data_IF_064139777901
#
_entry.id   IF_064139777901
#
_cell.length_a   1.000
_cell.length_b   1.000
_cell.length_c   1.000
_cell.angle_alpha   90.00
_cell.angle_beta   90.00
_cell.angle_gamma   90.00
#
_symmetry.space_group_name_H-M   'P 1'
#
loop_
_entity.id
_entity.type
_entity.pdbx_description
1 polymer ?
#
# COMPACT_ATOMS: atom_id res chain seq x y z
N UNK A 1 6.16 24.83 13.75
CA UNK A 1 6.50 23.65 13.29
C UNK A 1 6.82 22.50 13.94
N UNK A 2 6.24 21.45 14.21
CA UNK A 2 7.31 20.37 15.32
C UNK A 2 7.24 19.36 14.06
N UNK A 3 8.53 18.72 14.44
CA UNK A 3 9.05 17.37 13.71
C UNK A 3 8.30 16.45 14.26
N UNK A 4 7.61 15.59 13.09
CA UNK A 4 7.20 14.06 13.20
C UNK A 4 8.18 13.30 13.51
N UNK A 5 8.70 12.98 14.63
CA UNK A 5 9.70 11.90 15.57
C UNK A 5 10.17 10.53 15.02
N UNK A 6 8.50 9.72 14.58
CA UNK A 6 8.54 8.92 13.88
C UNK A 6 9.63 8.65 12.72
N UNK A 7 9.09 9.33 11.63
CA UNK A 7 9.50 9.77 10.24
C UNK A 7 10.83 10.59 10.15
N UNK A 8 11.50 11.36 11.77
CA UNK A 8 12.75 11.80 11.56
C UNK A 8 13.79 10.55 11.63
N UNK A 9 13.15 9.27 12.26
CA UNK A 9 14.45 8.40 12.94
C UNK A 9 14.26 7.43 11.57
N UNK A 10 12.71 7.02 11.06
CA UNK A 10 12.96 6.27 9.78
C UNK A 10 13.61 6.37 8.80
N UNK A 11 13.45 8.22 8.78
CA UNK A 11 14.16 8.83 7.15
C UNK A 11 15.97 8.40 7.27
N UNK A 12 16.46 8.00 9.06
CA UNK A 12 17.97 7.40 8.78
C UNK A 12 18.06 5.95 8.72
N UNK A 13 17.01 5.22 9.16
CA UNK A 13 17.62 3.66 9.30
C UNK A 13 16.67 2.70 8.69
N UNK A 14 15.60 3.10 7.91
CA UNK A 14 14.48 2.36 7.22
C UNK A 14 14.77 1.14 6.36
N UNK A 15 15.84 1.78 5.58
CA UNK A 15 17.18 1.38 4.52
C UNK A 15 18.31 0.81 4.82
N UNK A 16 18.66 1.17 6.05
CA UNK A 16 20.64 1.41 6.14
C UNK A 16 20.50 0.00 7.38
N UNK A 17 19.55 -0.41 8.07
CA UNK A 17 19.23 -1.38 9.34
C UNK A 17 19.63 -2.84 8.59
N UNK A 18 20.54 -3.66 8.82
CA UNK A 18 20.46 -4.61 8.44
C UNK A 18 19.39 -5.92 8.52
N UNK A 19 18.47 -5.49 9.76
CA UNK A 19 17.54 -6.00 10.42
C UNK A 19 16.42 -5.14 10.53
N UNK A 20 15.32 -4.71 9.62
CA UNK A 20 14.53 -3.71 10.12
C UNK A 20 13.23 -4.85 11.13
N UNK A 21 13.11 -4.16 12.62
CA UNK A 21 12.51 -5.19 13.45
C UNK A 21 11.45 -3.77 13.95
N UNK A 22 11.46 -3.16 13.40
CA UNK A 22 10.50 -1.43 13.78
C UNK A 22 8.99 -1.21 12.60
N UNK A 23 9.31 -1.75 11.73
CA UNK A 23 8.03 -1.58 10.83
C UNK A 23 6.59 -2.61 11.33
N UNK A 24 5.42 -1.75 11.25
CA UNK A 24 4.49 -1.87 11.49
C UNK A 24 3.74 -2.48 10.49
N UNK A 25 3.79 -2.77 9.66
CA UNK A 25 3.15 -2.96 8.77
C UNK A 25 3.48 -4.89 8.42
N UNK A 26 2.37 -5.72 7.82
CA UNK A 26 2.64 -7.09 7.30
C UNK A 26 4.03 -7.35 6.43
N UNK A 27 3.65 -8.17 5.64
CA UNK A 27 4.50 -8.71 4.94
C UNK A 27 3.81 -8.47 3.48
N UNK A 28 4.87 -7.34 2.89
CA UNK A 28 4.21 -7.13 1.48
C UNK A 28 4.47 -7.59 0.42
N UNK A 29 3.31 -8.00 -0.38
CA UNK A 29 2.94 -9.15 -1.58
C UNK A 29 3.12 -8.40 -2.89
N UNK A 30 3.50 -8.88 -3.88
CA UNK A 30 3.19 -8.57 -5.23
C UNK A 30 2.13 -8.24 -5.47
N UNK A 31 1.94 -7.27 -5.98
CA UNK A 31 0.46 -7.01 -7.42
C UNK A 31 -0.05 -8.48 -7.57
N UNK A 32 0.84 -8.66 -8.50
CA UNK A 32 0.86 -10.04 -9.31
C UNK A 32 -0.14 -11.22 -8.14
N UNK A 33 0.39 -11.70 -6.79
CA UNK A 33 0.29 -12.59 -6.09
C UNK A 33 -1.08 -12.35 -5.56
N UNK A 34 -1.43 -10.80 -5.28
CA UNK A 34 -2.42 -9.97 -5.01
C UNK A 34 -3.59 -10.60 -5.57
N UNK A 35 -3.57 -10.23 -7.14
CA UNK A 35 -4.83 -10.72 -8.12
C UNK A 35 -4.51 -12.17 -8.41
N UNK A 36 -3.75 -12.81 -7.67
CA UNK A 36 -3.91 -14.49 -8.27
C UNK A 36 -4.41 -14.74 -7.11
N UNK A 37 -4.77 -14.45 -5.58
CA UNK A 37 -5.80 -14.27 -4.85
C UNK A 37 -7.12 -13.59 -4.93
N UNK A 38 -7.69 -12.92 -5.94
CA UNK A 38 -8.61 -12.19 -5.86
C UNK A 38 -9.86 -13.30 -6.89
N UNK A 39 -11.02 -13.06 -7.01
CA UNK A 39 -12.29 -13.70 -7.46
C UNK A 39 -11.33 -13.16 -9.09
N UNK A 40 -12.19 -13.89 -9.74
CA UNK A 40 -12.00 -13.78 -11.35
C UNK A 40 -13.03 -12.24 -11.68
N UNK A 41 -13.86 -11.64 -11.51
CA UNK A 41 -14.46 -10.46 -11.41
C UNK A 41 -13.98 -9.17 -10.73
N UNK A 42 -13.11 -9.58 -9.72
CA UNK A 42 -12.15 -8.64 -9.45
C UNK A 42 -11.03 -8.60 -10.53
N UNK A 43 -10.11 -9.83 -10.66
CA UNK A 43 -9.31 -9.65 -11.40
C UNK A 43 -9.38 -8.52 -12.81
N UNK A 44 -10.58 -8.92 -13.28
CA UNK A 44 -11.60 -8.19 -14.95
C UNK A 44 -11.53 -6.91 -14.68
N UNK A 45 -12.44 -6.32 -13.25
CA UNK A 45 -12.73 -5.00 -12.98
C UNK A 45 -10.93 -4.42 -12.60
N UNK A 46 -10.21 -4.90 -12.62
CA UNK A 46 -8.72 -4.42 -12.14
C UNK A 46 -8.07 -3.94 -13.40
N UNK A 47 -8.03 -5.58 -14.30
CA UNK A 47 -7.78 -5.16 -15.88
C UNK A 47 -8.64 -4.43 -16.56
N UNK A 48 -9.73 -3.55 -16.40
CA UNK A 48 -10.64 -3.12 -17.03
C UNK A 48 -10.05 -1.38 -16.50
N UNK A 49 -9.71 -1.00 -15.38
CA UNK A 49 -9.78 0.05 -14.32
C UNK A 49 -9.37 1.28 -15.52
N UNK A 50 -10.20 2.31 -15.09
CA UNK A 50 -10.07 3.52 -15.81
C UNK A 50 -9.53 4.55 -14.59
N UNK A 51 -7.82 5.15 -14.68
CA UNK A 51 -7.21 5.95 -14.41
C UNK A 51 -7.84 7.07 -14.12
N UNK A 52 -9.24 7.62 -13.49
CA UNK A 52 -9.70 9.01 -13.78
C UNK A 52 -9.84 9.57 -12.56
N UNK A 53 -10.78 10.61 -12.08
CA UNK A 53 -11.28 11.26 -11.10
C UNK A 53 -12.39 10.39 -10.92
N UNK A 54 -12.69 10.01 -9.76
CA UNK A 54 -13.84 9.79 -8.55
C UNK A 54 -14.41 10.65 -7.72
N UNK A 55 -15.21 9.91 -7.63
CA UNK A 55 -16.21 10.83 -5.75
C UNK A 55 -15.14 10.91 -4.80
N UNK A 56 -15.34 12.19 -4.20
CA UNK A 56 -13.92 12.78 -3.51
C UNK A 56 -14.31 12.08 -2.23
N UNK A 57 -15.14 11.07 -1.46
CA UNK A 57 -15.40 10.32 -0.45
C UNK A 57 -14.80 8.78 -0.52
N UNK A 58 -14.06 8.55 -2.16
CA UNK A 58 -14.04 6.89 -2.03
C UNK A 58 -15.08 6.20 -2.48
N UNK A 59 -14.78 5.49 -3.39
CA UNK A 59 -16.11 4.08 -3.92
C UNK A 59 -16.81 3.65 -2.58
N UNK A 60 -18.00 3.75 -2.92
CA UNK A 60 -18.80 3.81 -1.58
C UNK A 60 -19.38 2.13 -1.71
N UNK A 61 -18.45 1.45 -2.60
CA UNK A 61 -18.53 -0.09 -2.00
C UNK A 61 -17.61 -0.71 -1.06
N UNK A 62 -16.49 -0.01 -0.83
CA UNK A 62 -15.37 -0.44 -0.07
C UNK A 62 -15.22 0.53 1.11
#
# INVERSE_FOLDING_TARGET
VRDFKLETYFSRWEFTAKYNMAASDVESVTLSDLLAMSSIDDKKAFDDLMLGYTETFGNSEL
#
